data_IF_895892648562
#
_entry.id   IF_895892648562
#
_cell.length_a   1.000
_cell.length_b   1.000
_cell.length_c   1.000
_cell.angle_alpha   90.00
_cell.angle_beta   90.00
_cell.angle_gamma   90.00
#
_symmetry.space_group_name_H-M   'P 1'
#
loop_
_entity.id
_entity.type
_entity.pdbx_description
1 polymer ?
#
# COMPACT_ATOMS: atom_id res chain seq x y z
N UNK A 1 103.30 50.96 11.18
CA UNK A 1 103.36 50.22 12.28
C UNK A 1 102.59 48.86 12.50
N UNK A 2 102.99 48.04 12.54
CA UNK A 2 103.04 46.33 12.45
C UNK A 2 101.82 46.54 13.83
N UNK A 3 100.54 46.15 13.41
CA UNK A 3 99.78 45.79 14.33
C UNK A 3 100.47 44.75 16.16
N UNK A 4 99.74 44.98 16.83
CA UNK A 4 100.22 44.02 18.35
C UNK A 4 99.89 42.59 17.90
N UNK A 5 100.44 41.57 18.50
CA UNK A 5 100.13 40.57 18.49
C UNK A 5 98.74 40.36 19.41
N UNK A 6 98.60 41.01 20.29
CA UNK A 6 97.35 41.28 21.42
C UNK A 6 96.20 41.48 20.41
N UNK A 7 96.80 42.78 19.32
CA UNK A 7 95.44 43.39 18.79
C UNK A 7 95.15 42.10 17.99
N UNK A 8 95.95 41.35 17.46
CA UNK A 8 95.51 40.43 16.26
C UNK A 8 94.38 39.24 17.48
N UNK A 9 95.01 38.16 18.35
CA UNK A 9 94.07 37.70 19.60
C UNK A 9 93.02 38.88 19.60
N UNK A 10 93.03 39.63 20.16
CA UNK A 10 91.36 40.29 20.35
C UNK A 10 90.51 40.48 18.89
N UNK A 11 90.81 40.72 17.84
CA UNK A 11 90.13 40.38 16.67
C UNK A 11 89.80 39.50 16.36
N UNK A 12 90.64 37.68 16.41
CA UNK A 12 90.25 36.83 16.21
C UNK A 12 89.36 36.51 17.12
N UNK A 13 89.04 36.73 18.57
CA UNK A 13 88.17 36.30 19.48
C UNK A 13 86.75 37.35 19.37
N UNK A 14 86.93 38.28 18.70
CA UNK A 14 85.88 39.00 18.38
C UNK A 14 85.49 38.48 16.81
N UNK A 15 85.88 37.62 16.02
CA UNK A 15 85.42 37.15 15.11
C UNK A 15 84.58 35.81 15.27
N UNK A 16 85.43 35.36 16.32
CA UNK A 16 85.09 34.07 16.85
C UNK A 16 83.55 34.39 17.68
N UNK A 17 83.41 35.03 18.31
CA UNK A 17 81.94 35.09 19.25
C UNK A 17 80.78 35.85 18.19
N UNK A 18 81.52 36.60 16.95
CA UNK A 18 80.45 36.68 16.21
C UNK A 18 79.58 35.70 15.16
N UNK A 19 80.98 34.81 14.65
CA UNK A 19 80.30 33.38 14.13
C UNK A 19 79.43 32.41 14.88
N UNK A 20 80.04 32.71 16.46
CA UNK A 20 78.68 31.33 17.47
C UNK A 20 77.75 32.81 17.24
N UNK A 21 77.35 34.07 17.62
CA UNK A 21 75.87 34.48 17.34
C UNK A 21 75.50 34.45 16.18
N UNK A 22 75.73 34.18 14.96
CA UNK A 22 75.22 34.08 13.90
C UNK A 22 75.10 32.73 14.09
N UNK A 23 75.74 31.74 14.41
CA UNK A 23 74.79 30.34 14.79
C UNK A 23 73.90 30.42 15.33
N UNK A 24 74.04 31.09 16.64
CA UNK A 24 72.98 30.84 17.20
C UNK A 24 71.33 31.19 16.98
N UNK A 25 71.44 32.62 16.53
CA UNK A 25 70.77 33.27 15.99
C UNK A 25 69.72 32.43 14.90
N UNK A 26 71.01 31.79 13.93
CA UNK A 26 70.37 30.83 12.90
C UNK A 26 69.50 29.96 13.37
N UNK A 27 70.34 29.55 14.48
CA UNK A 27 69.49 28.32 15.20
C UNK A 27 68.33 28.77 15.60
N UNK A 28 67.90 29.72 16.38
CA UNK A 28 66.59 30.39 16.82
C UNK A 28 65.50 30.43 15.75
N UNK A 29 66.26 31.34 14.63
CA UNK A 29 65.33 31.14 13.37
C UNK A 29 64.75 29.89 13.04
N UNK A 30 65.47 28.97 12.39
CA UNK A 30 65.26 27.77 12.07
C UNK A 30 63.95 26.60 13.50
N UNK A 31 64.06 27.08 14.58
CA UNK A 31 63.50 26.31 15.51
C UNK A 31 62.19 26.96 15.41
N UNK A 32 62.08 28.95 15.51
CA UNK A 32 61.25 30.07 15.33
C UNK A 32 60.01 29.32 14.13
N UNK A 33 61.01 28.88 12.94
CA UNK A 33 59.91 28.64 11.54
C UNK A 33 59.60 27.09 11.65
N UNK A 34 60.06 26.00 12.66
CA UNK A 34 60.14 24.79 12.66
C UNK A 34 58.23 24.94 13.42
N UNK A 35 58.45 25.51 14.37
CA UNK A 35 57.29 25.59 15.47
C UNK A 35 56.05 26.75 14.66
N UNK A 36 56.47 27.64 13.72
CA UNK A 36 55.14 28.22 13.34
C UNK A 36 54.85 27.27 11.71
N UNK A 37 55.67 26.00 11.25
CA UNK A 37 55.12 25.50 10.04
C UNK A 37 54.40 24.25 11.26
N UNK A 38 55.09 23.54 12.00
CA UNK A 38 54.05 22.61 12.86
C UNK A 38 52.75 23.36 13.37
N UNK A 39 52.33 24.65 14.01
CA UNK A 39 51.00 24.89 14.32
C UNK A 39 50.31 24.95 13.10
N UNK A 40 50.84 25.32 12.10
CA UNK A 40 49.62 25.37 10.12
C UNK A 40 49.10 24.00 10.22
N UNK A 41 50.32 23.22 9.76
CA UNK A 41 50.30 21.76 9.58
C UNK A 41 48.93 20.99 10.64
N UNK A 42 49.72 21.61 12.06
CA UNK A 42 48.76 21.07 12.94
C UNK A 42 47.20 21.14 12.47
N UNK A 43 47.09 22.34 12.80
CA UNK A 43 45.80 23.25 12.45
C UNK A 43 45.26 22.92 11.02
N UNK A 44 46.08 22.77 9.96
CA UNK A 44 45.55 21.99 8.56
C UNK A 44 44.98 20.97 8.64
N UNK A 45 45.88 19.88 9.32
CA UNK A 45 45.06 18.29 9.50
C UNK A 45 44.18 18.35 10.54
N UNK A 46 43.96 19.11 11.47
CA UNK A 46 42.49 19.12 12.73
C UNK A 46 41.32 19.68 11.68
N UNK A 47 41.64 20.78 10.79
CA UNK A 47 40.39 21.44 10.24
C UNK A 47 39.57 20.26 9.12
N UNK A 48 40.49 19.72 8.00
CA UNK A 48 40.38 18.68 7.20
C UNK A 48 39.59 17.65 8.13
N UNK A 49 40.06 17.28 9.12
CA UNK A 49 39.20 15.77 9.62
C UNK A 49 37.89 16.43 10.11
N UNK A 50 38.00 17.65 11.02
CA UNK A 50 36.38 18.27 11.29
C UNK A 50 35.50 17.98 10.37
N UNK A 51 35.99 18.49 9.12
CA UNK A 51 34.59 18.75 7.54
C UNK A 51 34.85 17.34 7.33
N UNK A 52 35.64 16.24 7.61
CA UNK A 52 34.72 14.98 7.53
C UNK A 52 34.13 14.25 7.94
N UNK A 53 34.11 15.02 8.89
CA UNK A 53 33.83 14.12 10.47
C UNK A 53 32.00 15.48 10.32
N UNK A 54 31.89 16.43 10.11
CA UNK A 54 30.75 17.25 9.81
C UNK A 54 30.18 16.43 8.99
N UNK A 55 30.61 16.30 7.17
CA UNK A 55 29.73 15.40 6.39
C UNK A 55 29.09 14.18 6.86
N UNK A 56 30.09 13.38 7.18
CA UNK A 56 29.85 12.07 8.03
C UNK A 56 28.37 12.28 8.32
N UNK A 57 28.47 12.97 10.24
CA UNK A 57 27.10 13.31 10.46
C UNK A 57 26.25 13.72 9.92
N UNK A 58 26.24 14.40 8.55
CA UNK A 58 25.07 15.29 8.36
C UNK A 58 24.59 14.35 6.95
N UNK A 59 25.41 13.46 6.59
CA UNK A 59 24.67 12.14 5.90
C UNK A 59 23.91 11.57 6.74
N UNK A 60 24.40 10.91 8.15
CA UNK A 60 23.86 10.15 8.78
C UNK A 60 22.38 10.86 9.32
N UNK A 61 22.35 11.89 9.97
CA UNK A 61 20.74 12.84 10.18
C UNK A 61 20.64 12.89 9.13
N UNK A 62 20.71 13.17 7.56
CA UNK A 62 19.73 12.81 6.88
C UNK A 62 19.30 11.87 6.41
N UNK A 63 19.52 10.62 6.55
CA UNK A 63 19.57 9.10 6.56
C UNK A 63 18.30 8.90 7.64
N UNK A 64 18.48 9.07 8.92
CA UNK A 64 18.05 9.25 9.84
C UNK A 64 16.41 9.70 9.87
N UNK A 65 16.44 10.84 9.35
CA UNK A 65 15.50 12.06 9.01
C UNK A 65 14.48 11.18 8.35
N UNK A 66 14.55 10.60 6.94
CA UNK A 66 14.44 9.86 5.70
C UNK A 66 13.88 8.25 6.56
N UNK A 67 14.65 7.67 7.10
CA UNK A 67 13.96 6.58 7.45
C UNK A 67 12.76 7.07 8.56
N UNK A 68 12.71 7.80 9.20
CA UNK A 68 11.67 8.14 10.42
C UNK A 68 10.57 9.07 9.55
N UNK A 69 10.47 9.29 8.19
CA UNK A 69 9.72 10.02 7.40
C UNK A 69 8.83 8.52 6.50
N UNK A 70 9.66 7.67 6.17
CA UNK A 70 9.36 6.39 5.94
C UNK A 70 8.25 6.11 6.68
N UNK A 71 8.68 5.47 8.26
CA UNK A 71 8.42 4.91 9.34
C UNK A 71 6.98 5.39 9.51
N UNK A 72 6.82 7.08 9.97
CA UNK A 72 5.80 7.00 10.00
C UNK A 72 4.70 6.74 8.84
N UNK A 73 5.03 7.50 7.02
CA UNK A 73 4.10 7.34 6.00
C UNK A 73 3.66 5.57 6.27
N UNK A 74 5.06 4.66 6.87
CA UNK A 74 4.07 2.78 6.69
C UNK A 74 3.21 2.81 7.67
N UNK A 75 3.39 3.25 9.05
CA UNK A 75 2.42 3.55 10.11
C UNK A 75 1.03 3.94 10.13
N UNK A 76 1.08 5.11 8.86
CA UNK A 76 0.03 5.84 8.68
C UNK A 76 -0.63 4.96 7.80
N UNK A 77 -0.12 4.09 6.89
CA UNK A 77 -0.72 3.84 6.03
C UNK A 77 -1.44 2.68 6.16
N UNK A 78 -0.63 1.48 7.32
CA UNK A 78 -0.89 0.23 8.17
C UNK A 78 -2.32 1.14 8.84
N UNK A 79 -2.32 1.75 9.47
CA UNK A 79 -3.35 2.60 10.27
C UNK A 79 -4.93 2.58 9.47
N UNK A 80 -4.29 3.48 8.06
CA UNK A 80 -5.36 3.45 6.79
C UNK A 80 -6.13 2.13 6.83
N UNK A 81 -5.01 1.28 6.46
CA UNK A 81 -5.24 -0.13 5.72
C UNK A 81 -6.63 -1.01 7.01
N UNK A 82 -5.68 -0.67 8.26
CA UNK A 82 -6.57 -1.48 8.93
C UNK A 82 -8.12 -1.05 9.72
N UNK A 83 -8.45 -0.21 9.43
CA UNK A 83 -9.81 1.30 9.01
C UNK A 83 -10.77 0.37 8.11
N UNK A 84 -9.90 0.24 6.52
CA UNK A 84 -10.76 -0.12 5.30
C UNK A 84 -11.21 -1.39 5.47
N UNK A 85 -10.06 -2.30 6.61
CA UNK A 85 -10.61 -3.72 6.44
C UNK A 85 -11.56 -4.40 7.39
N UNK A 86 -11.64 -2.77 8.79
CA UNK A 86 -12.67 -3.21 9.77
C UNK A 86 -14.06 -3.06 8.74
N UNK A 87 -14.03 -1.79 7.88
CA UNK A 87 -15.14 -1.28 7.42
C UNK A 87 -16.03 -1.97 6.17
N UNK A 88 -14.49 -3.14 5.77
CA UNK A 88 -15.35 -4.34 4.82
C UNK A 88 -16.05 -5.53 5.24
N UNK A 89 -14.99 -5.80 6.76
CA UNK A 89 -15.17 -7.06 7.94
C UNK A 89 -17.51 -6.34 7.82
N UNK A 90 -17.22 -5.36 8.35
CA UNK A 90 -18.72 -5.14 8.59
C UNK A 90 -19.43 -4.97 7.54
N UNK A 91 -19.53 -4.51 6.12
CA UNK A 91 -20.07 -4.90 4.91
C UNK A 91 -20.71 -6.26 4.96
N UNK A 92 -19.10 -6.92 5.19
CA UNK A 92 -19.62 -8.21 4.60
C UNK A 92 -20.49 -9.26 5.80
N UNK A 93 -20.43 -8.21 7.12
CA UNK A 93 -21.07 -8.99 8.06
C UNK A 93 -22.80 -8.71 8.20
N UNK A 94 -22.88 -7.61 7.62
CA UNK A 94 -24.30 -6.96 7.46
C UNK A 94 -24.44 -7.83 6.00
N UNK A 95 -23.91 -8.29 5.48
CA UNK A 95 -24.35 -8.97 3.70
C UNK A 95 -24.80 -9.90 3.99
N UNK A 96 -23.74 -10.89 5.00
CA UNK A 96 -23.93 -12.30 5.59
C UNK A 96 -25.43 -12.26 6.49
N UNK A 97 -25.46 -11.48 7.10
CA UNK A 97 -26.86 -11.28 8.46
C UNK A 97 -27.96 -10.78 7.47
N UNK A 98 -27.71 -10.15 6.62
CA UNK A 98 -29.01 -9.93 5.43
C UNK A 98 -29.22 -11.56 4.72
N UNK A 99 -28.48 -11.75 4.10
CA UNK A 99 -28.54 -13.21 3.74
C UNK A 99 -29.05 -14.50 4.35
N UNK A 100 -28.93 -14.48 5.82
CA UNK A 100 -29.31 -15.27 6.87
C UNK A 100 -30.78 -14.75 6.86
N UNK A 101 -31.02 -13.69 7.11
CA UNK A 101 -32.97 -13.35 7.22
C UNK A 101 -33.40 -13.69 5.71
N UNK A 102 -32.94 -13.51 4.75
CA UNK A 102 -33.63 -14.02 3.57
C UNK A 102 -33.88 -15.54 3.10
N UNK A 103 -33.12 -16.51 4.15
CA UNK A 103 -33.03 -18.14 4.31
C UNK A 103 -34.34 -18.27 4.98
N UNK A 104 -34.45 -17.03 6.59
CA UNK A 104 -35.52 -17.42 6.98
C UNK A 104 -36.85 -16.78 6.51
N UNK A 105 -37.00 -16.29 5.47
CA UNK A 105 -38.41 -16.24 4.82
C UNK A 105 -38.48 -17.05 3.84
N UNK A 106 -37.30 -17.53 3.37
CA UNK A 106 -38.10 -19.30 2.53
C UNK A 106 -38.57 -20.12 3.26
N UNK A 107 -38.06 -20.53 4.52
CA UNK A 107 -38.74 -20.90 5.53
C UNK A 107 -40.02 -20.69 5.86
N UNK A 108 -40.82 -19.46 5.70
CA UNK A 108 -42.15 -19.31 5.88
C UNK A 108 -42.84 -19.61 4.77
N UNK A 109 -43.68 -20.87 4.09
CA UNK A 109 -44.40 -21.36 2.73
C UNK A 109 -44.99 -20.25 2.04
N UNK A 110 -46.04 -19.37 2.98
CA UNK A 110 -46.76 -18.52 2.30
C UNK A 110 -46.13 -17.39 2.17
N UNK A 111 -45.13 -16.59 2.60
CA UNK A 111 -44.43 -15.92 2.29
C UNK A 111 -43.44 -15.95 1.29
N UNK A 112 -42.85 -17.35 0.76
CA UNK A 112 -42.14 -17.55 -0.01
C UNK A 112 -42.73 -17.92 -1.31
N UNK A 113 -43.99 -18.73 -1.31
CA UNK A 113 -44.75 -18.99 -2.23
C UNK A 113 -45.12 -17.76 -3.23
N UNK A 114 -45.55 -16.03 -2.34
CA UNK A 114 -45.81 -15.29 -2.95
C UNK A 114 -44.55 -14.14 -3.70
N UNK A 115 -43.90 -14.42 -2.81
CA UNK A 115 -42.07 -13.77 -3.04
C UNK A 115 -42.06 -14.65 -4.74
N UNK A 116 -42.01 -16.08 -4.72
CA UNK A 116 -41.33 -16.67 -5.80
C UNK A 116 -42.77 -16.58 -7.18
N UNK A 117 -44.12 -16.22 -7.04
CA UNK A 117 -45.21 -15.76 -7.95
C UNK A 117 -44.44 -14.01 -8.29
N UNK A 118 -43.80 -13.23 -7.79
CA UNK A 118 -43.59 -11.93 -8.11
C UNK A 118 -42.32 -12.34 -8.30
N UNK A 119 -41.57 -12.91 -8.58
CA UNK A 119 -39.95 -13.33 -9.24
C UNK A 119 -40.50 -13.80 -10.61
N UNK A 120 -41.44 -14.43 -10.35
CA UNK A 120 -42.02 -15.70 -12.07
C UNK A 120 -42.37 -14.22 -12.77
N UNK A 121 -43.23 -13.92 -12.76
CA UNK A 121 -43.99 -12.69 -13.16
C UNK A 121 -43.04 -11.47 -13.59
N UNK A 122 -42.02 -11.37 -12.68
CA UNK A 122 -40.84 -10.27 -13.10
C UNK A 122 -39.97 -10.32 -13.90
N UNK A 123 -39.63 -11.56 -13.81
CA UNK A 123 -38.81 -12.42 -15.02
C UNK A 123 -39.56 -12.49 -16.17
N UNK A 124 -40.67 -13.04 -16.51
CA UNK A 124 -41.51 -12.77 -17.60
C UNK A 124 -41.33 -11.69 -18.28
N UNK A 125 -41.83 -10.64 -17.46
CA UNK A 125 -41.87 -9.52 -18.21
C UNK A 125 -40.78 -8.78 -18.77
N UNK A 126 -39.63 -9.65 -18.57
CA UNK A 126 -38.29 -9.21 -18.91
C UNK A 126 -37.88 -9.50 -19.95
N UNK A 127 -38.02 -10.45 -19.95
CA UNK A 127 -38.02 -11.80 -21.30
C UNK A 127 -38.02 -11.32 -22.42
N UNK A 128 -40.07 -11.29 -22.01
CA UNK A 128 -40.67 -10.81 -23.27
C UNK A 128 -40.77 -12.35 -24.63
N UNK A 129 -40.28 -13.60 -24.54
CA UNK A 129 -40.46 -14.54 -25.10
C UNK A 129 -41.15 -15.61 -24.82
N UNK A 130 -41.73 -15.63 -26.23
CA UNK A 130 -42.86 -17.32 -26.15
C UNK A 130 -41.97 -18.57 -25.84
N UNK A 131 -41.23 -18.52 -25.50
CA UNK A 131 -41.09 -19.91 -25.08
C UNK A 131 -40.01 -19.24 -23.97
N UNK A 132 -39.72 -20.10 -22.43
CA UNK A 132 -38.78 -19.90 -21.15
C UNK A 132 -38.90 -20.76 -20.86
N UNK A 133 -37.81 -21.56 -20.29
CA UNK A 133 -37.50 -22.40 -18.97
C UNK A 133 -36.93 -21.83 -18.32
N UNK A 134 -37.50 -22.31 -17.22
CA UNK A 134 -36.77 -21.73 -15.61
C UNK A 134 -36.41 -23.18 -15.18
N UNK A 135 -35.10 -22.82 -14.43
CA UNK A 135 -34.41 -23.24 -13.21
C UNK A 135 -34.51 -23.05 -12.30
N UNK A 136 -35.13 -24.17 -10.88
CA UNK A 136 -34.92 -23.81 -9.73
C UNK A 136 -34.62 -24.66 -8.69
N UNK A 137 -34.97 -24.62 -7.41
CA UNK A 137 -34.33 -26.23 -6.30
C UNK A 137 -34.83 -27.17 -6.82
N UNK A 138 -34.68 -28.13 -6.56
CA UNK A 138 -35.30 -29.08 -6.49
C UNK A 138 -36.50 -29.62 -5.17
N UNK A 139 -36.30 -28.87 -4.54
CA UNK A 139 -37.40 -28.80 -3.33
C UNK A 139 -38.21 -27.61 -3.66
N UNK A 140 -38.40 -26.68 -4.30
CA UNK A 140 -39.27 -25.41 -5.07
C UNK A 140 -40.24 -26.04 -6.01
N UNK A 141 -39.81 -27.13 -7.32
CA UNK A 141 -40.22 -27.68 -8.07
C UNK A 141 -41.78 -27.47 -7.88
N UNK A 142 -42.60 -28.09 -6.68
CA UNK A 142 -43.86 -28.48 -7.00
C UNK A 142 -44.62 -26.85 -6.55
N UNK A 143 -43.93 -26.27 -5.93
CA UNK A 143 -44.15 -24.49 -5.44
C UNK A 143 -44.56 -23.33 -7.03
N UNK A 144 -43.29 -23.58 -7.43
CA UNK A 144 -42.94 -23.35 -8.88
C UNK A 144 -43.52 -23.32 -9.85
N UNK A 145 -44.06 -24.85 -10.12
CA UNK A 145 -45.32 -25.45 -11.15
C UNK A 145 -46.58 -24.65 -11.02
N UNK A 146 -47.15 -24.63 -9.24
CA UNK A 146 -48.25 -24.21 -8.95
C UNK A 146 -48.05 -22.29 -9.09
N UNK A 147 -47.21 -21.84 -9.02
CA UNK A 147 -46.53 -20.15 -9.14
C UNK A 147 -46.68 -20.26 -10.67
N UNK A 148 -46.26 -20.48 -11.65
CA UNK A 148 -46.24 -21.20 -13.24
C UNK A 148 -47.44 -20.50 -13.43
N UNK A 149 -48.67 -21.85 -13.54
CA UNK A 149 -50.09 -21.89 -13.87
C UNK A 149 -50.88 -20.27 -13.20
N UNK A 150 -50.43 -19.70 -12.00
CA UNK A 150 -51.30 -18.59 -11.43
C UNK A 150 -50.22 -17.31 -12.81
N UNK A 151 -49.27 -17.04 -13.39
CA UNK A 151 -48.88 -16.23 -13.54
C UNK A 151 -49.14 -16.21 -14.72
N UNK A 152 -49.10 -17.35 -15.71
CA UNK A 152 -49.40 -17.17 -17.28
C UNK A 152 -50.62 -16.90 -17.83
N UNK A 153 -51.90 -17.02 -17.28
CA UNK A 153 -52.79 -15.82 -17.37
C UNK A 153 -52.72 -14.26 -17.26
N UNK A 154 -52.11 -14.06 -16.02
CA UNK A 154 -51.97 -12.72 -15.27
C UNK A 154 -50.70 -12.12 -16.69
N UNK A 155 -49.72 -12.44 -17.46
CA UNK A 155 -49.13 -11.88 -17.98
C UNK A 155 -49.31 -12.11 -19.80
N UNK A 156 -50.50 -13.13 -19.73
CA UNK A 156 -51.43 -13.48 -21.04
C UNK A 156 -52.09 -12.04 -21.43
N UNK A 157 -52.94 -11.59 -20.00
CA UNK A 157 -53.75 -10.43 -20.15
C UNK A 157 -53.03 -9.00 -20.57
N UNK A 158 -51.72 -9.14 -19.75
CA UNK A 158 -50.89 -7.76 -19.78
C UNK A 158 -50.28 -7.63 -20.88
N UNK A 159 -49.19 -8.47 -21.56
CA UNK A 159 -48.39 -8.46 -23.05
C UNK A 159 -49.03 -8.98 -24.14
N UNK A 160 -50.33 -9.48 -24.23
CA UNK A 160 -51.25 -10.03 -24.96
C UNK A 160 -50.12 -11.14 -25.92
N UNK A 161 -49.80 -11.49 -25.43
CA UNK A 161 -49.01 -13.02 -25.96
C UNK A 161 -48.83 -14.01 -25.58
N UNK A 162 -48.89 -15.08 -26.09
CA UNK A 162 -48.76 -16.44 -25.41
C UNK A 162 -47.00 -16.38 -25.03
N UNK A 163 -47.55 -17.48 -23.89
CA UNK A 163 -46.09 -17.79 -22.88
C UNK A 163 -46.04 -19.39 -22.88
N UNK A 164 -45.10 -19.74 -23.10
CA UNK A 164 -44.93 -21.62 -22.89
C UNK A 164 -43.68 -21.46 -21.76
N UNK A 165 -44.12 -22.21 -20.54
CA UNK A 165 -43.22 -22.34 -19.69
C UNK A 165 -42.77 -24.01 -19.41
N UNK A 166 -41.46 -23.93 -19.59
CA UNK A 166 -41.29 -25.14 -19.04
C UNK A 166 -39.99 -25.39 -17.89
N UNK A 167 -40.51 -26.26 -17.34
CA UNK A 167 -39.32 -26.64 -16.22
C UNK A 167 -38.19 -27.52 -16.65
N UNK A 168 -37.09 -27.02 -16.31
CA UNK A 168 -35.87 -27.60 -16.51
C UNK A 168 -35.40 -28.92 -15.41
N UNK A 169 -35.52 -30.38 -15.82
CA UNK A 169 -35.59 -31.15 -15.16
C UNK A 169 -34.23 -31.95 -15.30
N UNK A 170 -33.57 -31.60 -15.67
CA UNK A 170 -31.71 -31.91 -16.13
C UNK A 170 -30.88 -31.18 -15.68
N UNK A 171 -31.30 -29.85 -15.09
CA UNK A 171 -30.56 -28.78 -14.50
C UNK A 171 -31.04 -27.80 -13.22
N UNK A 172 -30.91 -28.51 -12.10
CA UNK A 172 -31.22 -27.69 -11.11
C UNK A 172 -30.45 -26.82 -10.37
N UNK A 173 -30.86 -25.55 -9.92
CA UNK A 173 -30.05 -24.73 -9.14
C UNK A 173 -29.13 -25.92 -7.56
N UNK A 174 -27.75 -25.33 -7.55
CA UNK A 174 -27.06 -25.87 -6.24
C UNK A 174 -27.90 -25.93 -4.96
N UNK A 175 -28.14 -26.50 -3.86
CA UNK A 175 -28.82 -26.57 -3.00
C UNK A 175 -28.88 -25.71 -1.82
N UNK A 176 -27.15 -24.94 -2.41
CA UNK A 176 -26.40 -23.87 -1.34
C UNK A 176 -27.16 -22.67 -1.62
N UNK A 177 -28.13 -22.32 -2.43
CA UNK A 177 -28.92 -21.05 -2.99
C UNK A 177 -29.67 -21.27 -2.17
N UNK A 178 -30.32 -19.95 -1.25
CA UNK A 178 -31.19 -19.89 -0.42
C UNK A 178 -32.62 -19.88 -1.24
N UNK A 179 -32.69 -19.29 -2.69
CA UNK A 179 -34.17 -19.38 -2.74
C UNK A 179 -34.02 -18.95 -4.08
N UNK A 180 -35.06 -18.91 -5.08
CA UNK A 180 -35.14 -18.20 -5.96
C UNK A 180 -35.49 -18.99 -7.32
N UNK A 181 -35.17 -18.25 -8.88
CA UNK A 181 -35.75 -19.11 -10.05
C UNK A 181 -34.68 -17.93 -10.91
N UNK A 182 -34.07 -19.04 -12.09
CA UNK A 182 -33.49 -18.85 -13.38
C UNK A 182 -34.11 -18.84 -14.31
N UNK A 183 -34.18 -17.46 -15.30
CA UNK A 183 -34.88 -18.29 -16.68
C UNK A 183 -34.24 -17.78 -17.97
N UNK A 184 -34.50 -18.36 -19.00
CA UNK A 184 -33.34 -18.55 -20.03
C UNK A 184 -34.51 -18.81 -21.04
N UNK A 185 -33.75 -18.10 -22.27
CA UNK A 185 -34.67 -18.05 -23.64
C UNK A 185 -34.42 -19.77 -24.02
N UNK A 186 -35.32 -20.27 -25.32
CA UNK A 186 -35.14 -21.34 -26.01
C UNK A 186 -34.19 -21.30 -26.20
N UNK A 187 -33.56 -20.52 -27.12
CA UNK A 187 -31.66 -20.01 -27.36
C UNK A 187 -31.36 -20.17 -25.86
N UNK A 188 -30.04 -21.18 -25.61
CA UNK A 188 -29.80 -21.00 -24.75
C UNK A 188 -28.19 -20.31 -24.50
N UNK A 189 -28.73 -18.87 -25.84
CA UNK A 189 -27.86 -17.50 -25.84
C UNK A 189 -28.43 -16.71 -24.99
N UNK A 190 -27.73 -15.65 -24.13
CA UNK A 190 -27.89 -14.71 -23.98
C UNK A 190 -27.85 -13.19 -24.65
N UNK A 191 -28.67 -12.84 -25.60
CA UNK A 191 -28.04 -11.61 -26.25
C UNK A 191 -28.21 -10.27 -25.26
#
# INVERSE_FOLDING_TARGET
MALSDADVQKQIKHMMAFIEQEANEKAEEIDAKAEEEFNIEKGRLVQTQRLKIMEYYEKKEKQIEQQKKIQMSNLMNQARLKVLKARDDMISELLNEARQRLVSVVKDPARYSALMEGLLLQGFYQLLEPKVTVRCRKQDVQLVQASIQRNIPIYKAAVKNNLEVRIDQNNFLSPDISGGVEMYNSDAGWS
#
